data_IF_974125975394
#
_entry.id   IF_974125975394
#
_cell.length_a   1.000
_cell.length_b   1.000
_cell.length_c   1.000
_cell.angle_alpha   90.00
_cell.angle_beta   90.00
_cell.angle_gamma   90.00
#
_symmetry.space_group_name_H-M   'P 1'
#
loop_
_entity.id
_entity.type
_entity.pdbx_description
1 polymer ?
#
# COMPACT_ATOMS: atom_id res chain seq x y z
N UNK A 1 29.55 17.43 4.44
CA UNK A 1 28.68 17.83 3.37
C UNK A 1 29.48 16.74 2.36
N UNK A 2 27.99 16.09 1.86
CA UNK A 2 28.12 14.40 0.51
C UNK A 2 28.31 15.71 -0.16
N UNK A 3 29.90 15.50 -1.28
CA UNK A 3 30.57 15.78 -2.31
C UNK A 3 30.03 15.09 -3.78
N UNK A 4 29.04 14.61 -3.66
CA UNK A 4 28.20 13.67 -4.86
C UNK A 4 27.08 14.57 -5.30
N UNK A 5 27.01 15.15 -6.59
CA UNK A 5 26.21 15.97 -7.41
C UNK A 5 24.63 15.34 -7.34
N UNK A 6 24.07 13.99 -7.17
CA UNK A 6 23.37 13.05 -6.81
C UNK A 6 22.65 13.41 -5.27
N UNK A 7 23.86 14.29 -4.44
CA UNK A 7 22.98 14.53 -2.95
C UNK A 7 22.04 15.30 -3.47
N UNK A 8 22.14 16.61 -4.34
CA UNK A 8 21.44 18.03 -4.42
C UNK A 8 20.00 17.55 -4.85
N UNK A 9 19.78 16.49 -5.44
CA UNK A 9 18.29 15.80 -5.46
C UNK A 9 17.92 14.96 -5.09
N UNK A 10 18.49 14.78 -3.94
CA UNK A 10 17.99 13.85 -2.95
C UNK A 10 17.29 14.03 -1.86
N UNK A 11 16.00 13.44 -1.48
CA UNK A 11 15.05 13.70 -0.52
C UNK A 11 15.42 13.60 0.88
N UNK A 12 16.90 13.65 1.14
CA UNK A 12 17.19 13.38 2.75
C UNK A 12 18.71 14.60 2.99
N UNK A 13 18.08 15.08 3.66
CA UNK A 13 19.08 15.67 4.73
C UNK A 13 20.03 15.19 5.48
N UNK A 14 21.15 15.68 5.20
CA UNK A 14 22.71 14.59 5.64
C UNK A 14 22.73 14.01 6.82
N UNK A 15 21.36 13.63 7.87
CA UNK A 15 21.21 13.10 8.73
C UNK A 15 20.30 12.29 9.29
N UNK A 16 19.46 11.89 8.18
CA UNK A 16 18.80 11.02 8.03
C UNK A 16 18.94 9.94 7.25
N UNK A 17 19.93 8.99 6.79
CA UNK A 17 20.01 7.91 5.97
C UNK A 17 18.39 7.99 4.88
N UNK A 18 18.12 7.01 3.92
CA UNK A 18 17.36 6.80 3.18
C UNK A 18 15.96 5.80 3.38
N UNK A 19 16.40 5.61 4.78
CA UNK A 19 15.26 4.34 5.82
C UNK A 19 14.80 5.49 6.42
N UNK A 20 15.59 6.71 7.00
CA UNK A 20 14.85 7.37 8.20
C UNK A 20 13.98 8.89 7.45
N UNK A 21 14.01 9.02 6.19
CA UNK A 21 13.47 10.23 5.53
C UNK A 21 11.33 10.16 6.69
N UNK A 22 11.63 10.96 7.26
CA UNK A 22 10.47 11.51 8.11
C UNK A 22 9.00 11.36 6.28
N UNK A 23 9.41 12.36 5.21
CA UNK A 23 8.22 12.34 4.20
C UNK A 23 8.11 11.22 3.38
N UNK A 24 9.38 10.19 3.08
CA UNK A 24 9.33 9.47 2.79
C UNK A 24 8.81 8.05 3.80
N UNK A 25 8.67 7.97 5.26
CA UNK A 25 8.35 7.09 5.50
C UNK A 25 6.32 7.37 5.52
N UNK A 26 6.19 8.74 6.05
CA UNK A 26 5.07 9.32 5.79
C UNK A 26 3.99 9.13 4.35
N UNK A 27 4.52 9.27 3.04
CA UNK A 27 4.00 8.60 2.17
C UNK A 27 3.76 7.19 1.77
N UNK A 28 4.56 6.10 2.88
CA UNK A 28 4.51 4.60 2.41
C UNK A 28 3.59 4.48 3.30
N UNK A 29 3.39 5.17 4.64
CA UNK A 29 2.62 5.01 5.35
C UNK A 29 0.80 5.48 4.53
N UNK A 30 0.78 6.08 4.19
CA UNK A 30 -0.11 7.05 3.75
C UNK A 30 -0.82 5.76 2.19
N UNK A 31 0.09 5.63 1.31
CA UNK A 31 0.32 4.47 0.34
C UNK A 31 -0.06 3.37 0.80
N UNK A 32 -0.15 2.57 2.27
CA UNK A 32 -0.06 1.57 2.51
C UNK A 32 -1.61 1.57 3.29
N UNK A 33 -1.96 2.76 3.78
CA UNK A 33 -3.22 2.90 3.76
C UNK A 33 -4.38 2.66 3.09
N UNK A 34 -4.15 3.77 2.01
CA UNK A 34 -4.86 3.27 0.70
C UNK A 34 -5.28 2.18 -0.02
N UNK A 35 -4.22 1.32 0.39
CA UNK A 35 -4.23 0.28 -0.23
C UNK A 35 -4.94 -0.98 0.57
N UNK A 36 -4.76 -0.61 1.85
CA UNK A 36 -5.70 -1.60 2.64
C UNK A 36 -7.32 -1.16 2.96
N UNK A 37 -7.98 0.48 2.28
CA UNK A 37 -9.20 0.19 2.03
C UNK A 37 -9.86 -0.07 0.93
N UNK A 38 -8.72 0.06 -0.26
CA UNK A 38 -9.26 -0.87 -1.41
C UNK A 38 -8.81 -2.37 -0.97
N UNK A 39 -8.31 -3.10 -0.35
CA UNK A 39 -8.31 -4.59 -0.24
C UNK A 39 -9.62 -4.78 0.47
N UNK A 40 -9.99 -3.61 1.96
CA UNK A 40 -11.23 -4.35 1.93
C UNK A 40 -12.29 -3.98 1.33
N UNK A 41 -12.54 -3.23 0.28
CA UNK A 41 -13.89 -3.47 -0.14
C UNK A 41 -13.79 -4.20 -1.22
N UNK A 42 -13.19 -5.06 -2.00
CA UNK A 42 -12.57 -5.86 -2.43
C UNK A 42 -13.50 -6.68 -1.48
N UNK A 43 -12.57 -7.19 -0.55
CA UNK A 43 -13.09 -8.40 0.38
C UNK A 43 -14.47 -8.15 0.52
N UNK A 44 -14.98 -7.21 1.23
CA UNK A 44 -16.97 -6.80 1.48
C UNK A 44 -17.59 -7.05 0.23
N UNK A 45 -17.00 -6.60 -1.00
CA UNK A 45 -17.90 -7.03 -2.28
C UNK A 45 -17.49 -8.51 -2.59
N UNK A 46 -16.47 -8.80 -2.92
CA UNK A 46 -16.39 -10.92 -2.74
C UNK A 46 -17.88 -11.32 -2.31
N UNK A 47 -17.32 -10.84 -0.58
CA UNK A 47 -18.17 -11.59 0.59
C UNK A 47 -19.45 -11.50 0.30
N UNK A 48 -20.20 -10.07 -0.58
CA UNK A 48 -21.84 -9.96 -0.49
C UNK A 48 -21.58 -10.95 -2.11
N UNK A 49 -20.83 -10.72 -2.86
CA UNK A 49 -21.21 -11.80 -4.14
C UNK A 49 -21.27 -13.35 -3.26
N UNK A 50 -20.31 -14.05 -3.01
CA UNK A 50 -20.10 -15.27 -2.30
C UNK A 50 -21.38 -15.40 -1.50
N UNK A 51 -22.10 -14.47 -0.87
CA UNK A 51 -23.17 -15.15 0.02
C UNK A 51 -24.84 -14.56 -0.62
N UNK A 52 -24.99 -13.58 -1.73
CA UNK A 52 -25.53 -13.79 -3.20
C UNK A 52 -25.82 -14.62 -3.94
N UNK A 53 -24.37 -15.85 -4.13
CA UNK A 53 -24.16 -17.37 -4.79
C UNK A 53 -24.77 -18.41 -3.78
N UNK A 54 -25.24 -18.03 -2.60
CA UNK A 54 -25.78 -18.97 -1.69
C UNK A 54 -24.31 -19.70 -0.93
N UNK A 55 -23.63 -18.99 -0.46
CA UNK A 55 -22.36 -19.16 0.28
C UNK A 55 -22.26 -20.49 -0.12
N UNK A 56 -21.83 -20.84 -1.20
CA UNK A 56 -21.35 -22.75 -1.51
C UNK A 56 -19.98 -22.20 -2.03
N UNK A 57 -19.17 -23.23 -1.20
CA UNK A 57 -17.49 -23.31 -2.02
C UNK A 57 -17.22 -23.60 -3.11
N UNK A 58 -17.62 -24.62 -3.74
CA UNK A 58 -17.80 -25.18 -5.19
C UNK A 58 -19.14 -24.48 -5.97
N UNK A 59 -18.58 -23.96 -6.93
CA UNK A 59 -20.34 -23.46 -7.35
C UNK A 59 -19.82 -24.98 -8.25
N UNK A 60 -21.06 -25.36 -8.47
CA UNK A 60 -21.66 -26.39 -9.71
C UNK A 60 -21.80 -26.27 -11.05
N UNK A 61 -20.60 -25.95 -11.96
CA UNK A 61 -20.33 -26.19 -13.20
C UNK A 61 -21.65 -26.85 -14.71
N UNK A 62 -22.93 -26.03 -14.10
CA UNK A 62 -24.16 -26.89 -15.11
C UNK A 62 -23.72 -26.65 -16.61
#
# INVERSE_FOLDING_TARGET
>A
TLPAEGAKVAHFCSMCGPKFCSMKITQDVRDYAAQLEERQKGMREKSAEFRRRGGAIYVEEG
#
